data_IF_568088023711
#
_entry.id   IF_568088023711
#
_cell.length_a   1.000
_cell.length_b   1.000
_cell.length_c   1.000
_cell.angle_alpha   90.00
_cell.angle_beta   90.00
_cell.angle_gamma   90.00
#
_symmetry.space_group_name_H-M   'P 1'
#
loop_
_entity.id
_entity.type
_entity.pdbx_description
1 polymer ?
#
# COMPACT_ATOMS: atom_id res chain seq x y z
N UNK A 1 -2.22 14.85 2.26
CA UNK A 1 -0.92 13.75 2.94
C UNK A 1 -0.83 14.93 4.80
N UNK A 2 -0.70 13.63 5.68
CA UNK A 2 -0.52 14.09 7.00
C UNK A 2 0.61 14.17 7.45
N UNK A 3 1.56 15.56 7.90
CA UNK A 3 2.96 15.02 8.18
C UNK A 3 2.56 15.53 9.94
N UNK A 4 3.23 14.61 10.26
CA UNK A 4 3.54 13.96 11.71
C UNK A 4 5.42 14.47 11.88
N UNK A 5 5.12 15.60 12.87
CA UNK A 5 6.29 16.05 13.81
C UNK A 5 6.73 14.61 15.12
N UNK A 6 7.59 14.45 14.86
CA UNK A 6 8.10 13.10 16.05
C UNK A 6 9.25 14.12 16.94
N UNK A 7 8.74 14.50 18.02
CA UNK A 7 9.98 14.59 18.85
C UNK A 7 10.95 13.44 18.86
N UNK A 8 12.23 14.17 19.24
CA UNK A 8 13.58 13.76 18.38
C UNK A 8 13.24 12.38 19.19
N UNK A 9 13.77 11.55 18.51
CA UNK A 9 13.79 10.12 18.66
C UNK A 9 15.90 9.91 19.60
N UNK A 10 15.53 10.04 20.93
CA UNK A 10 16.86 10.11 21.56
C UNK A 10 17.05 8.78 21.94
N UNK A 11 18.48 8.42 22.14
CA UNK A 11 18.64 7.49 22.40
C UNK A 11 18.06 6.52 23.84
N UNK A 12 17.58 4.91 23.51
CA UNK A 12 16.73 4.74 24.74
C UNK A 12 15.39 4.96 24.48
N UNK A 13 14.58 5.05 23.05
CA UNK A 13 12.93 5.66 23.19
C UNK A 13 12.92 4.32 23.47
N UNK A 14 13.18 3.44 22.71
CA UNK A 14 12.70 1.91 22.84
C UNK A 14 12.63 1.55 24.49
N UNK A 15 13.59 1.58 25.54
CA UNK A 15 13.43 1.66 26.60
C UNK A 15 12.37 2.37 27.57
N UNK A 16 11.67 2.80 26.77
CA UNK A 16 10.56 3.83 27.39
C UNK A 16 10.79 5.15 27.79
N UNK A 17 11.89 5.43 27.72
CA UNK A 17 12.34 7.19 28.16
C UNK A 17 11.73 8.37 27.53
N UNK A 18 11.31 9.33 28.26
CA UNK A 18 10.82 10.54 27.38
C UNK A 18 10.07 10.26 26.36
N UNK A 19 8.74 10.08 26.60
CA UNK A 19 7.26 9.89 25.84
C UNK A 19 7.61 8.91 24.55
N UNK A 20 8.61 8.10 24.64
CA UNK A 20 9.08 7.39 23.55
C UNK A 20 8.02 6.17 22.43
N UNK A 21 7.22 5.90 24.06
CA UNK A 21 6.61 4.69 22.94
C UNK A 21 5.64 5.29 22.58
N UNK A 22 5.11 6.63 22.66
CA UNK A 22 3.60 7.16 21.77
C UNK A 22 4.51 7.50 20.03
N UNK A 23 6.19 8.31 20.32
CA UNK A 23 7.03 8.46 18.94
C UNK A 23 6.71 7.11 18.54
N UNK A 24 7.03 5.89 18.87
CA UNK A 24 6.97 4.58 18.22
C UNK A 24 6.02 4.00 17.31
N UNK A 25 4.72 4.39 18.51
CA UNK A 25 3.54 4.51 17.83
C UNK A 25 2.92 4.88 16.59
N UNK A 26 3.21 6.08 16.53
CA UNK A 26 3.18 7.18 15.51
C UNK A 26 4.09 6.77 14.13
N UNK A 27 5.57 6.21 14.22
CA UNK A 27 5.96 5.73 13.36
C UNK A 27 5.53 4.18 13.27
N UNK A 28 5.56 3.50 13.47
CA UNK A 28 4.48 2.68 13.15
C UNK A 28 3.36 2.74 12.46
N UNK A 29 2.45 3.83 12.79
CA UNK A 29 1.28 3.88 11.88
C UNK A 29 1.48 4.86 10.44
N UNK A 30 3.02 4.96 10.08
CA UNK A 30 3.32 6.07 9.01
C UNK A 30 3.72 5.49 7.88
N UNK A 31 3.13 5.48 6.48
CA UNK A 31 3.08 5.17 5.41
C UNK A 31 4.78 5.61 4.45
N UNK A 32 5.40 6.77 5.36
CA UNK A 32 6.71 6.86 5.26
C UNK A 32 7.60 7.58 5.81
N UNK A 33 8.73 7.67 6.27
CA UNK A 33 9.24 7.76 7.17
C UNK A 33 10.16 9.07 6.70
N UNK A 34 10.01 9.98 6.57
CA UNK A 34 11.50 11.02 6.92
C UNK A 34 12.86 10.87 7.70
N UNK A 35 13.68 10.75 7.44
CA UNK A 35 14.51 11.08 8.56
C UNK A 35 15.68 12.26 7.82
N UNK A 36 15.82 12.91 8.37
CA UNK A 36 16.28 14.57 8.16
C UNK A 36 17.50 14.28 9.16
N UNK A 37 18.70 14.68 8.28
CA UNK A 37 19.85 15.08 8.37
C UNK A 37 20.74 16.28 8.18
N UNK A 38 22.19 16.52 8.99
CA UNK A 38 22.71 17.89 8.63
C UNK A 38 24.31 17.47 8.06
N UNK A 39 23.63 17.71 6.48
CA UNK A 39 25.02 17.64 5.44
C UNK A 39 26.23 18.60 5.90
N UNK A 40 25.85 19.54 6.25
CA UNK A 40 27.23 20.42 6.71
C UNK A 40 27.89 19.67 8.38
N UNK A 41 27.22 18.95 9.01
CA UNK A 41 28.21 18.57 10.37
C UNK A 41 29.10 17.87 10.54
N UNK A 42 29.98 16.62 9.05
CA UNK A 42 30.61 15.95 9.19
C UNK A 42 30.06 14.53 9.86
N UNK A 43 29.16 14.86 10.35
CA UNK A 43 28.30 13.84 10.99
C UNK A 43 27.10 13.09 10.58
N UNK A 44 27.00 12.84 9.27
CA UNK A 44 25.62 12.74 8.92
C UNK A 44 25.77 11.15 8.88
N UNK A 45 26.66 10.53 8.19
CA UNK A 45 26.41 9.36 8.02
C UNK A 45 26.10 8.30 9.71
N UNK A 46 26.82 8.93 10.54
CA UNK A 46 26.95 8.41 11.97
C UNK A 46 25.07 8.57 12.58
N UNK A 47 25.03 9.80 12.63
CA UNK A 47 23.33 10.24 13.13
C UNK A 47 22.85 9.57 12.10
N UNK A 48 22.88 8.62 10.85
CA UNK A 48 22.34 8.10 9.92
C UNK A 48 22.37 6.47 10.31
N UNK A 49 23.11 6.12 10.54
CA UNK A 49 23.33 4.83 11.60
C UNK A 49 22.40 4.78 12.58
N UNK A 50 22.93 5.38 13.48
CA UNK A 50 21.92 5.41 14.86
C UNK A 50 20.63 5.64 15.09
N UNK A 51 19.86 6.41 13.93
CA UNK A 51 18.33 6.63 13.75
C UNK A 51 17.69 5.25 13.33
N UNK A 52 18.87 4.50 11.76
CA UNK A 52 18.08 3.68 11.65
C UNK A 52 18.21 2.60 12.60
N UNK A 53 19.59 2.28 13.62
CA UNK A 53 19.37 1.02 14.58
C UNK A 53 18.46 1.66 15.50
N UNK A 54 17.81 2.45 15.99
CA UNK A 54 17.37 2.84 16.81
C UNK A 54 15.33 2.53 15.79
N UNK A 55 15.19 3.05 14.71
CA UNK A 55 14.05 2.72 13.85
C UNK A 55 13.99 0.93 14.23
N UNK A 56 14.96 0.24 13.82
CA UNK A 56 14.91 -1.29 13.78
C UNK A 56 14.84 -2.24 14.97
N UNK A 57 15.19 -1.36 16.32
CA UNK A 57 14.92 -2.13 17.58
C UNK A 57 13.45 -2.00 18.01
N UNK A 58 12.94 -0.52 17.56
CA UNK A 58 11.20 -0.43 17.42
C UNK A 58 10.50 -1.66 16.48
N UNK A 59 11.20 -2.14 15.62
CA UNK A 59 10.48 -3.18 14.66
C UNK A 59 10.20 -2.61 13.65
N UNK A 60 10.77 -1.53 13.10
CA UNK A 60 9.87 -1.10 11.99
C UNK A 60 11.68 -1.60 11.14
N UNK A 61 11.45 -2.03 9.63
CA UNK A 61 12.49 -2.51 8.79
C UNK A 61 12.33 -1.16 7.54
N UNK A 62 13.11 -0.44 6.98
CA UNK A 62 13.36 0.81 6.49
C UNK A 62 13.92 0.27 5.19
N UNK A 63 12.78 0.50 4.15
CA UNK A 63 13.05 0.44 2.57
C UNK A 63 13.77 -1.41 2.40
N UNK A 64 12.68 -2.40 3.20
CA UNK A 64 12.94 -3.62 3.58
C UNK A 64 11.75 -4.02 2.58
N UNK A 65 12.09 -5.15 1.75
CA UNK A 65 10.58 -6.02 1.78
C UNK A 65 10.35 -7.29 2.78
N UNK A 66 9.28 -7.82 3.04
CA UNK A 66 8.83 -8.93 4.31
C UNK A 66 9.89 -10.43 2.99
N UNK A 67 10.89 -10.81 3.82
CA UNK A 67 11.49 -12.34 3.61
C UNK A 67 10.27 -13.38 2.74
N UNK A 68 10.56 -13.86 1.12
CA UNK A 68 9.86 -14.38 0.84
C UNK A 68 10.27 -15.92 1.32
N UNK A 69 9.69 -16.38 2.72
CA UNK A 69 9.89 -17.74 3.74
C UNK A 69 8.36 -17.96 3.67
N UNK A 70 8.17 -19.23 3.23
CA UNK A 70 7.09 -20.13 4.19
C UNK A 70 7.74 -20.68 5.30
N UNK A 71 6.75 -19.82 6.67
CA UNK A 71 6.94 -20.71 7.81
C UNK A 71 4.96 -21.12 7.78
N UNK A 72 5.08 -21.67 8.44
CA UNK A 72 3.58 -22.52 9.06
C UNK A 72 3.98 -23.53 10.49
N UNK A 73 3.65 -23.25 11.35
CA UNK A 73 3.63 -23.97 12.64
C UNK A 73 3.02 -25.20 12.60
N UNK A 74 3.75 -26.42 12.91
CA UNK A 74 2.72 -27.49 13.45
C UNK A 74 2.54 -28.02 14.49
N UNK A 75 1.15 -29.01 14.80
CA UNK A 75 1.13 -29.15 16.26
C UNK A 75 2.11 -30.72 16.56
N UNK A 76 2.46 -31.67 15.63
CA UNK A 76 3.42 -32.27 15.96
C UNK A 76 4.25 -32.98 14.47
N UNK A 77 5.12 -33.52 14.46
CA UNK A 77 6.43 -33.86 13.30
C UNK A 77 7.68 -33.26 13.45
N UNK A 78 7.99 -32.26 14.41
CA UNK A 78 9.29 -31.65 14.22
C UNK A 78 9.30 -30.69 13.44
N UNK A 79 10.59 -30.32 13.29
CA UNK A 79 11.14 -28.97 12.52
C UNK A 79 11.27 -29.61 11.43
N UNK A 80 10.90 -29.24 10.05
CA UNK A 80 11.28 -29.65 8.35
C UNK A 80 11.94 -28.31 7.95
N UNK A 81 12.62 -28.37 7.79
CA UNK A 81 13.61 -27.55 6.86
C UNK A 81 13.73 -27.51 5.67
N UNK A 82 13.72 -26.61 4.52
CA UNK A 82 13.86 -26.84 3.53
C UNK A 82 14.13 -25.70 2.61
N UNK A 83 14.75 -25.58 1.50
CA UNK A 83 15.67 -24.51 0.57
C UNK A 83 15.59 -24.23 -0.84
N UNK A 84 14.76 -24.15 -1.56
CA UNK A 84 14.91 -23.63 -2.97
C UNK A 84 16.05 -23.69 -3.21
N UNK A 85 16.98 -22.45 -2.68
CA UNK A 85 18.16 -22.10 -3.40
C UNK A 85 18.91 -22.29 -1.92
N UNK A 86 20.28 -22.04 -2.42
CA UNK A 86 21.44 -22.07 -1.47
C UNK A 86 21.50 -21.25 -0.76
N UNK A 87 21.88 -21.65 0.22
CA UNK A 87 21.66 -20.56 1.96
C UNK A 87 23.28 -20.80 2.50
N UNK A 88 23.60 -19.06 2.32
CA UNK A 88 24.94 -18.60 2.62
C UNK A 88 24.79 -17.94 4.28
N UNK A 89 23.75 -17.51 4.55
CA UNK A 89 23.67 -16.54 5.66
C UNK A 89 22.77 -17.03 6.64
N UNK A 90 22.18 -18.71 6.38
CA UNK A 90 21.51 -18.93 7.67
C UNK A 90 21.56 -20.78 7.93
N UNK A 91 22.18 -21.56 8.45
CA UNK A 91 22.43 -23.01 8.42
C UNK A 91 20.96 -23.40 9.82
N UNK A 92 20.81 -24.84 8.93
CA UNK A 92 19.97 -25.74 9.43
C UNK A 92 19.61 -25.66 10.72
N UNK A 93 21.01 -25.42 11.15
CA UNK A 93 21.53 -25.84 12.98
C UNK A 93 21.07 -24.19 13.43
N UNK A 94 20.98 -23.69 12.89
CA UNK A 94 20.70 -21.83 13.51
C UNK A 94 19.27 -22.15 13.53
N UNK A 95 18.64 -22.13 12.70
CA UNK A 95 16.86 -22.33 12.39
C UNK A 95 16.19 -22.88 13.49
N UNK A 96 17.04 -24.45 13.73
CA UNK A 96 16.18 -25.19 14.98
C UNK A 96 16.77 -24.87 16.23
N UNK A 97 17.89 -23.65 16.91
CA UNK A 97 18.12 -23.38 17.43
C UNK A 97 17.06 -22.27 17.53
N UNK A 98 16.71 -21.06 16.70
CA UNK A 98 16.06 -20.22 16.76
C UNK A 98 14.99 -20.45 17.46
N UNK A 99 14.09 -21.29 16.45
CA UNK A 99 12.71 -22.20 16.70
C UNK A 99 12.65 -22.94 17.94
N UNK A 100 13.59 -23.27 18.74
CA UNK A 100 13.44 -23.73 20.33
C UNK A 100 13.71 -23.01 21.35
N UNK A 101 14.26 -22.04 21.09
CA UNK A 101 14.69 -20.62 21.66
C UNK A 101 12.98 -20.22 21.69
N UNK A 102 12.85 -19.99 20.82
CA UNK A 102 10.78 -19.69 20.56
C UNK A 102 10.11 -20.38 21.50
N UNK A 103 10.26 -21.30 21.71
CA UNK A 103 9.48 -22.62 21.73
C UNK A 103 8.58 -23.03 21.10
N UNK A 104 9.21 -23.30 20.12
CA UNK A 104 8.75 -23.94 18.60
C UNK A 104 9.08 -25.36 18.63
N UNK A 105 8.68 -26.38 18.65
CA UNK A 105 8.75 -27.42 18.74
C UNK A 105 8.30 -27.91 17.28
N UNK A 106 7.28 -27.67 16.15
CA UNK A 106 7.12 -28.23 15.49
C UNK A 106 6.70 -27.51 14.31
N UNK A 107 7.62 -26.86 13.43
CA UNK A 107 7.44 -26.57 12.54
C UNK A 107 7.75 -26.45 11.03
N UNK A 108 7.26 -26.26 9.81
CA UNK A 108 7.63 -26.14 8.39
C UNK A 108 8.04 -24.61 7.84
N UNK A 109 9.49 -24.81 7.54
CA UNK A 109 10.09 -23.20 7.17
C UNK A 109 10.48 -24.29 5.48
N UNK A 110 9.93 -23.49 4.39
CA UNK A 110 10.43 -23.34 3.39
C UNK A 110 11.07 -21.98 2.82
N UNK A 111 12.63 -22.08 2.42
CA UNK A 111 13.28 -21.17 2.54
C UNK A 111 13.13 -20.92 0.43
N UNK A 112 12.77 -19.69 0.17
CA UNK A 112 12.81 -19.56 -1.63
C UNK A 112 13.88 -18.27 -2.07
N UNK A 113 14.35 -17.72 -0.77
CA UNK A 113 15.56 -16.70 -1.28
C UNK A 113 16.66 -16.91 0.07
N UNK A 114 17.57 -16.33 -0.23
CA UNK A 114 19.00 -16.47 1.10
C UNK A 114 17.87 -15.50 2.13
N UNK A 115 18.23 -15.78 3.42
CA UNK A 115 16.93 -14.93 4.68
C UNK A 115 18.81 -15.21 5.68
N UNK A 116 19.13 -13.77 6.63
CA UNK A 116 19.57 -13.25 7.36
C UNK A 116 19.05 -13.85 8.64
N UNK A 117 19.51 -13.95 9.81
CA UNK A 117 19.09 -14.57 11.22
C UNK A 117 17.88 -13.43 11.93
N UNK A 118 18.54 -12.20 11.74
CA UNK A 118 17.30 -11.21 11.61
C UNK A 118 16.25 -10.96 10.99
N UNK A 119 16.29 -11.52 9.44
CA UNK A 119 14.96 -11.46 8.71
C UNK A 119 14.12 -12.82 9.26
N UNK A 120 14.87 -13.85 10.00
CA UNK A 120 14.10 -15.04 10.02
C UNK A 120 13.21 -15.18 11.01
N UNK A 121 13.93 -14.46 12.51
CA UNK A 121 13.49 -13.73 13.44
C UNK A 121 11.97 -12.78 13.25
N UNK A 122 12.56 -12.01 12.72
CA UNK A 122 11.30 -10.94 12.33
C UNK A 122 9.96 -11.83 11.62
N UNK A 123 10.45 -13.05 11.04
CA UNK A 123 9.53 -13.94 10.10
C UNK A 123 8.60 -14.53 11.01
N UNK A 124 9.21 -14.92 12.18
CA UNK A 124 8.37 -15.35 13.53
C UNK A 124 7.84 -14.99 14.41
N UNK A 125 8.41 -13.53 14.58
CA UNK A 125 7.64 -12.36 15.80
C UNK A 125 6.70 -11.68 14.66
N UNK A 126 6.56 -11.82 13.26
CA UNK A 126 5.24 -11.44 12.78
C UNK A 126 4.70 -9.97 13.33
N UNK A 127 5.56 -9.16 14.00
CA UNK A 127 5.09 -7.45 14.48
C UNK A 127 6.08 -6.46 14.02
N UNK A 128 6.21 -7.18 13.01
CA UNK A 128 7.31 -6.27 12.32
C UNK A 128 6.42 -5.23 10.90
N UNK A 129 6.80 -4.06 11.01
CA UNK A 129 6.47 -3.29 10.09
C UNK A 129 7.58 -2.55 8.91
N UNK A 130 7.20 -3.03 7.74
CA UNK A 130 8.23 -2.80 6.54
C UNK A 130 7.53 -1.71 6.39
N UNK A 131 8.65 -0.11 6.56
CA UNK A 131 7.99 1.26 5.36
C UNK A 131 8.94 1.39 5.04
N UNK A 132 8.04 2.52 3.88
CA UNK A 132 9.49 3.15 3.25
C UNK A 132 9.99 3.85 3.83
N UNK A 133 11.65 4.80 3.63
CA UNK A 133 12.33 5.65 4.68
C UNK A 133 12.81 6.52 3.27
N UNK A 134 13.04 7.76 3.08
CA UNK A 134 13.02 8.86 2.49
C UNK A 134 14.69 9.47 3.44
N UNK A 135 15.78 9.13 3.24
CA UNK A 135 16.97 9.95 3.57
C UNK A 135 16.82 11.45 3.18
N UNK A 136 16.69 12.40 4.35
CA UNK A 136 16.77 14.24 3.75
C UNK A 136 17.80 14.43 4.05
N UNK A 137 19.23 15.16 3.46
CA UNK A 137 20.10 15.96 3.68
C UNK A 137 19.93 17.48 3.54
N UNK A 138 19.91 17.81 4.77
CA UNK A 138 19.67 19.26 4.97
C UNK A 138 20.77 20.16 5.00
N UNK A 139 20.23 21.42 4.77
CA UNK A 139 21.71 22.32 4.64
C UNK A 139 22.89 22.27 3.56
N UNK A 140 22.65 22.31 2.15
CA UNK A 140 24.23 22.03 1.55
C UNK A 140 24.19 22.82 0.96
N UNK A 141 23.98 24.35 1.36
CA UNK A 141 24.44 25.57 1.01
C UNK A 141 25.51 25.32 2.33
N UNK A 142 26.14 24.49 3.08
CA UNK A 142 27.13 24.58 3.99
C UNK A 142 28.34 23.51 3.30
N UNK A 143 27.62 23.12 2.54
CA UNK A 143 28.17 21.58 1.95
C UNK A 143 28.70 22.09 0.46
N UNK A 144 30.13 20.94 0.27
CA UNK A 144 30.76 21.08 -1.56
C UNK A 144 29.64 20.25 -1.98
N UNK A 145 30.05 20.67 -3.76
CA UNK A 145 29.27 20.20 -4.98
C UNK A 145 29.81 18.48 -5.09
N UNK A 146 31.05 18.17 -4.67
CA UNK A 146 31.53 17.10 -4.44
C UNK A 146 30.39 15.85 -3.80
N UNK A 147 29.83 16.57 -2.45
CA UNK A 147 30.12 15.90 -0.99
C UNK A 147 28.38 15.88 -1.33
N UNK A 148 28.16 16.59 -1.90
CA UNK A 148 26.06 16.47 -2.29
C UNK A 148 25.98 15.08 -3.18
N UNK A 149 27.24 15.38 -4.29
CA UNK A 149 27.08 14.16 -5.28
C UNK A 149 27.25 12.87 -4.68
N UNK A 150 27.76 12.84 -3.35
CA UNK A 150 28.23 11.69 -2.61
C UNK A 150 26.89 11.29 -2.15
N UNK A 151 26.37 11.94 -1.70
CA UNK A 151 25.42 11.89 -1.17
C UNK A 151 24.13 11.35 -2.12
N UNK A 152 23.86 12.17 -2.82
CA UNK A 152 22.96 11.59 -3.90
C UNK A 152 23.02 10.43 -4.58
N UNK A 153 24.13 9.60 -4.61
CA UNK A 153 24.81 8.74 -5.38
C UNK A 153 24.35 7.55 -4.28
N UNK A 154 24.01 7.94 -2.67
CA UNK A 154 23.75 6.98 -2.11
C UNK A 154 21.98 6.44 -2.08
N UNK A 155 21.83 5.13 -2.26
CA UNK A 155 20.76 4.38 -2.19
C UNK A 155 19.23 5.49 -1.01
N UNK A 156 18.01 5.91 -1.86
CA UNK A 156 17.17 6.18 -1.08
C UNK A 156 17.45 7.87 -0.06
N UNK A 157 18.60 8.37 -0.41
CA UNK A 157 18.93 9.57 -0.09
C UNK A 157 18.59 11.09 -1.30
N UNK A 158 18.41 11.98 -0.43
CA UNK A 158 18.52 13.10 -1.40
C UNK A 158 18.85 14.31 -0.52
N UNK A 159 18.88 15.72 -1.04
CA UNK A 159 19.80 16.56 -0.73
C UNK A 159 18.89 17.49 -0.94
N UNK A 160 19.20 18.63 -0.44
CA UNK A 160 18.04 19.81 0.22
C UNK A 160 18.56 21.46 1.25
N UNK A 161 18.28 22.84 0.68
CA UNK A 161 18.61 23.27 1.24
C UNK A 161 17.05 24.12 1.68
N UNK A 162 17.25 24.04 3.00
CA UNK A 162 15.33 24.77 3.69
C UNK A 162 15.61 26.11 3.57
N UNK A 163 16.61 26.74 3.70
CA UNK A 163 16.99 27.90 4.07
C UNK A 163 16.93 28.93 2.36
N UNK A 164 17.91 28.43 1.52
CA UNK A 164 17.71 28.93 0.26
C UNK A 164 16.54 28.14 -0.48
N UNK A 165 15.71 27.44 -0.39
CA UNK A 165 14.76 26.85 -0.78
C UNK A 165 15.23 25.89 -1.78
N UNK A 166 16.19 25.29 -1.77
CA UNK A 166 16.68 24.29 -3.15
C UNK A 166 15.74 23.03 -2.90
N UNK A 167 16.12 22.89 -4.00
CA UNK A 167 15.10 20.97 -4.54
C UNK A 167 14.12 20.73 -3.65
N UNK A 168 13.06 21.99 -2.73
CA UNK A 168 12.23 21.42 -2.79
C UNK A 168 11.17 20.88 -3.51
N UNK A 169 11.12 21.11 -5.02
CA UNK A 169 9.91 20.31 -6.25
C UNK A 169 10.61 19.24 -5.72
N UNK A 170 11.41 19.00 -6.35
CA UNK A 170 12.20 17.25 -6.01
C UNK A 170 12.07 16.42 -4.87
N UNK A 171 12.03 17.24 -3.84
CA UNK A 171 11.32 16.36 -2.16
C UNK A 171 10.08 16.50 -2.46
N UNK A 172 8.80 17.29 -2.60
CA UNK A 172 7.66 16.76 -3.24
C UNK A 172 7.46 15.77 -3.97
N UNK A 173 7.73 15.89 -5.22
CA UNK A 173 7.81 14.75 -6.03
C UNK A 173 8.43 13.58 -5.87
N UNK A 174 9.56 13.13 -5.17
CA UNK A 174 9.88 12.46 -4.45
C UNK A 174 9.36 11.62 -3.33
N UNK A 175 8.51 12.49 -2.50
CA UNK A 175 7.48 11.82 -1.31
C UNK A 175 6.20 11.12 -1.68
N UNK A 176 5.98 12.28 -3.24
CA UNK A 176 4.51 11.59 -3.49
C UNK A 176 4.83 10.15 -4.14
N UNK A 177 6.13 10.04 -5.38
CA UNK A 177 6.43 8.71 -5.55
C UNK A 177 6.75 7.56 -4.30
N UNK A 178 7.62 8.19 -3.62
CA UNK A 178 7.85 7.50 -2.05
C UNK A 178 6.10 6.76 -1.71
N UNK A 179 5.15 7.68 -1.00
CA UNK A 179 4.04 7.14 -0.62
C UNK A 179 3.58 6.39 -1.27
N UNK A 180 3.62 6.34 -3.45
CA UNK A 180 2.74 5.27 -4.52
C UNK A 180 1.39 5.47 -4.30
N UNK A 181 1.04 6.79 -3.72
CA UNK A 181 -0.24 7.33 -3.91
C UNK A 181 -1.28 7.19 -5.30
N UNK A 182 -2.05 6.59 -5.10
CA UNK A 182 -2.80 6.12 -6.67
C UNK A 182 -4.64 7.03 -7.04
N UNK A 183 -4.52 8.19 -7.69
CA UNK A 183 -5.37 9.07 -7.46
C UNK A 183 -6.61 8.52 -8.57
N UNK A 184 -7.97 7.91 -8.09
CA UNK A 184 -8.62 7.24 -8.65
C UNK A 184 -9.93 8.45 -8.77
N UNK A 185 -10.18 8.50 -9.78
CA UNK A 185 -11.24 9.70 -10.22
C UNK A 185 -13.13 8.81 -10.39
N UNK A 186 -13.97 9.57 -9.78
CA UNK A 186 -15.16 9.09 -9.70
C UNK A 186 -16.42 9.82 -10.66
N UNK A 187 -16.99 8.95 -11.37
CA UNK A 187 -17.84 9.20 -12.65
C UNK A 187 -19.08 8.45 -12.19
N UNK A 188 -20.41 9.67 -11.94
CA UNK A 188 -21.45 9.06 -11.58
C UNK A 188 -22.07 8.69 -13.11
N UNK A 189 -23.32 8.05 -13.27
CA UNK A 189 -24.21 7.64 -14.67
C UNK A 189 -24.42 8.99 -14.94
N UNK A 190 -24.01 9.10 -16.24
CA UNK A 190 -24.74 10.16 -16.77
C UNK A 190 -24.04 11.51 -16.42
N UNK A 191 -23.12 11.71 -16.02
CA UNK A 191 -22.54 12.93 -15.35
C UNK A 191 -21.11 12.65 -15.81
N UNK A 192 -20.00 14.01 -15.64
CA UNK A 192 -18.67 14.09 -16.02
C UNK A 192 -17.97 13.56 -15.46
N UNK A 193 -16.86 13.17 -15.00
CA UNK A 193 -16.28 12.99 -13.85
C UNK A 193 -15.72 13.86 -13.09
N UNK A 194 -15.15 13.88 -11.85
CA UNK A 194 -15.43 14.65 -11.19
C UNK A 194 -13.44 14.53 -10.56
N UNK A 195 -12.73 15.74 -11.37
CA UNK A 195 -11.93 15.38 -11.11
C UNK A 195 -10.76 16.61 -9.32
N UNK A 196 -12.10 17.05 -8.97
CA UNK A 196 -11.66 17.98 -7.64
C UNK A 196 -11.20 16.85 -6.64
N UNK A 197 -11.76 16.42 -6.26
CA UNK A 197 -11.70 15.00 -5.02
C UNK A 197 -11.71 13.97 -5.75
N UNK A 198 -10.45 13.49 -5.83
CA UNK A 198 -9.94 11.67 -6.24
C UNK A 198 -10.62 11.01 -5.03
N UNK A 199 -10.23 9.58 -5.01
CA UNK A 199 -10.09 9.06 -4.22
C UNK A 199 -8.90 8.16 -4.20
N UNK A 200 -7.92 8.64 -3.34
CA UNK A 200 -6.45 8.67 -3.19
C UNK A 200 -6.09 6.88 -2.14
N UNK A 201 -6.08 5.82 -3.19
CA UNK A 201 -5.65 4.36 -2.99
C UNK A 201 -4.09 4.24 -2.29
N UNK A 202 -3.71 3.69 -1.66
CA UNK A 202 -2.43 3.46 -1.16
C UNK A 202 -2.20 1.98 -1.13
N UNK A 203 -1.08 1.01 -1.61
CA UNK A 203 -1.12 -0.32 -1.65
C UNK A 203 -0.93 -0.91 0.08
N UNK A 204 -0.50 -0.12 1.06
CA UNK A 204 -0.22 -0.34 2.61
C UNK A 204 -1.61 -0.33 3.48
N UNK A 205 -2.84 0.06 2.99
CA UNK A 205 -3.55 0.33 3.64
C UNK A 205 -4.36 -0.54 2.69
N UNK A 206 -5.41 -0.39 1.89
CA UNK A 206 -6.35 -1.41 1.30
C UNK A 206 -6.01 -2.33 0.59
N UNK A 207 -5.03 -1.72 -0.38
CA UNK A 207 -4.65 -2.09 -1.93
C UNK A 207 -5.41 -0.95 -2.40
N UNK A 208 -4.79 -1.08 -4.08
CA UNK A 208 -4.89 -0.36 -5.20
C UNK A 208 -6.36 -0.85 -5.92
N UNK A 209 -7.07 -1.93 -5.65
CA UNK A 209 -8.01 -2.14 -6.23
C UNK A 209 -9.47 -2.14 -6.18
N UNK A 210 -10.32 -2.64 -7.37
CA UNK A 210 -11.94 -1.48 -7.40
C UNK A 210 -12.37 -1.78 -6.34
N UNK A 211 -11.81 -3.31 -5.41
CA UNK A 211 -12.86 -3.45 -4.56
C UNK A 211 -11.95 -2.59 -2.83
N UNK A 212 -10.75 -2.27 -2.92
CA UNK A 212 -10.54 -0.99 -2.13
C UNK A 212 -11.35 0.43 -2.50
N UNK A 213 -11.00 0.54 -3.53
CA UNK A 213 -12.30 2.10 -4.37
C UNK A 213 -13.47 2.08 -3.81
N UNK A 214 -13.99 0.93 -3.82
CA UNK A 214 -15.67 0.67 -3.17
C UNK A 214 -15.87 0.84 -1.94
N UNK A 215 -15.03 -0.33 -1.12
CA UNK A 215 -15.12 0.16 0.51
C UNK A 215 -14.45 1.54 1.32
N UNK A 216 -13.60 2.46 0.11
CA UNK A 216 -13.36 3.78 0.47
C UNK A 216 -14.41 4.66 0.55
N UNK A 217 -15.12 4.28 -0.49
CA UNK A 217 -16.47 4.89 -1.11
C UNK A 217 -17.87 4.62 -0.01
N UNK A 218 -17.72 3.51 0.51
CA UNK A 218 -19.03 3.40 1.36
C UNK A 218 -19.21 1.37 1.55
N UNK A 219 -18.51 1.05 2.26
CA UNK A 219 -18.68 -0.08 2.89
C UNK A 219 -19.76 -1.41 2.22
N UNK A 220 -20.92 -0.86 2.12
CA UNK A 220 -21.91 -1.28 1.41
C UNK A 220 -21.97 -1.75 -0.12
N UNK A 221 -20.80 -0.75 -0.78
CA UNK A 221 -21.01 -0.73 -1.92
C UNK A 221 -20.65 -2.61 -2.71
N UNK A 222 -19.51 -3.11 -1.65
CA UNK A 222 -18.84 -4.31 -2.67
C UNK A 222 -19.78 -5.14 -2.78
N UNK A 223 -20.93 -5.53 -1.38
CA UNK A 223 -22.27 -6.20 -1.55
C UNK A 223 -23.29 -5.94 -2.69
N UNK A 224 -23.37 -5.24 -2.86
CA UNK A 224 -24.33 -4.38 -4.36
C UNK A 224 -23.44 -4.55 -5.71
N UNK A 225 -22.26 -4.67 -5.54
CA UNK A 225 -21.41 -4.34 -6.38
C UNK A 225 -21.54 -5.60 -7.74
N UNK A 226 -22.43 -5.15 -8.73
CA UNK A 226 -22.04 -5.40 -9.86
C UNK A 226 -20.93 -5.58 -11.57
N UNK A 227 -20.72 -4.66 -11.71
CA UNK A 227 -19.01 -4.22 -12.25
C UNK A 227 -19.31 -2.90 -12.49
N UNK A 228 -17.38 -2.62 -12.31
CA UNK A 228 -16.99 -1.39 -12.65
C UNK A 228 -16.75 -0.84 -14.25
N UNK A 229 -17.09 0.46 -14.53
CA UNK A 229 -16.40 0.42 -15.87
C UNK A 229 -15.46 1.73 -15.39
N UNK A 230 -14.14 1.22 -15.81
CA UNK A 230 -13.09 1.92 -16.06
C UNK A 230 -11.95 2.75 -17.12
N UNK A 231 -11.86 3.88 -17.11
CA UNK A 231 -11.10 4.10 -17.97
C UNK A 231 -9.73 4.44 -17.46
N UNK A 232 -8.82 4.54 -18.22
CA UNK A 232 -7.58 5.02 -18.10
C UNK A 232 -6.43 3.95 -18.47
N UNK A 233 -5.32 3.71 -18.33
CA UNK A 233 -4.07 2.98 -18.46
C UNK A 233 -3.99 1.79 -17.65
N UNK A 234 -4.91 1.66 -16.30
CA UNK A 234 -5.08 -0.37 -16.18
C UNK A 234 -5.81 -0.99 -16.96
N UNK A 235 -6.52 -0.62 -18.40
CA UNK A 235 -7.44 -1.45 -18.56
C UNK A 235 -6.66 -1.49 -20.12
N UNK A 236 -6.94 -2.82 -20.82
CA UNK A 236 -6.48 -2.92 -22.41
C UNK A 236 -7.22 -2.07 -23.19
N UNK A 237 -8.84 -1.53 -23.02
CA UNK A 237 -9.69 -1.33 -23.81
C UNK A 237 -10.28 -0.30 -23.16
N UNK A 238 -10.39 1.25 -23.47
CA UNK A 238 -11.30 1.93 -22.77
C UNK A 238 -12.18 2.60 -23.33
N UNK A 239 -13.82 2.69 -22.39
CA UNK A 239 -14.10 1.71 -21.66
C UNK A 239 -14.00 0.51 -21.44
N UNK A 240 -13.25 -0.30 -20.48
CA UNK A 240 -13.42 -1.94 -20.07
C UNK A 240 -14.40 -1.74 -19.12
N UNK A 241 -15.21 -3.44 -19.10
CA UNK A 241 -15.32 -3.57 -17.22
C UNK A 241 -14.97 -4.19 -17.02
N UNK A 242 -14.81 -3.73 -15.55
CA UNK A 242 -13.93 -4.93 -14.45
C UNK A 242 -14.39 -5.34 -13.46
N UNK A 243 -14.04 -6.29 -12.75
CA UNK A 243 -14.59 -6.95 -11.29
C UNK A 243 -13.76 -6.05 -10.37
N UNK A 244 -14.21 -6.80 -8.90
CA UNK A 244 -13.83 -6.25 -7.64
C UNK A 244 -12.26 -6.09 -7.85
N UNK A 245 -11.49 -7.54 -8.41
CA UNK A 245 -10.20 -7.89 -8.03
C UNK A 245 -9.48 -7.45 -8.87
N UNK A 246 -9.92 -6.27 -10.20
CA UNK A 246 -8.93 -5.46 -10.60
C UNK A 246 -7.97 -4.45 -10.12
N UNK A 247 -6.98 -4.39 -10.26
CA UNK A 247 -6.04 -2.86 -9.54
C UNK A 247 -6.12 -1.95 -10.70
N UNK A 248 -5.91 -1.15 -10.22
CA UNK A 248 -6.45 0.78 -10.88
C UNK A 248 -4.91 1.30 -10.50
N UNK A 249 -4.80 1.84 -11.69
CA UNK A 249 -3.62 2.88 -12.12
C UNK A 249 -4.08 4.46 -11.67
N UNK A 250 -2.79 5.09 -11.37
CA UNK A 250 -3.11 6.93 -10.90
C UNK A 250 -4.01 7.28 -12.28
N UNK A 251 -4.57 7.96 -11.89
CA UNK A 251 -5.70 8.91 -12.26
C UNK A 251 -6.75 8.17 -13.62
N UNK A 252 -6.84 7.01 -13.50
CA UNK A 252 -8.08 5.99 -13.48
C UNK A 252 -9.18 6.79 -13.12
N UNK A 253 -10.77 6.47 -14.47
CA UNK A 253 -11.52 7.00 -14.13
C UNK A 253 -12.46 5.38 -13.70
N UNK A 254 -13.20 5.68 -12.14
CA UNK A 254 -14.02 4.32 -11.85
C UNK A 254 -15.21 5.49 -11.93
N UNK A 255 -16.36 4.46 -12.79
CA UNK A 255 -17.81 4.33 -12.65
C UNK A 255 -18.97 2.76 -12.16
N UNK A 256 -18.85 2.57 -11.03
CA UNK A 256 -19.47 1.98 -10.18
C UNK A 256 -20.80 1.44 -10.52
N UNK A 257 -21.37 0.33 -10.63
CA UNK A 257 -22.48 -0.45 -11.36
C UNK A 257 -22.82 -0.98 -10.44
N UNK A 258 -24.25 -0.60 -9.55
CA UNK A 258 -24.93 -1.49 -8.63
C UNK A 258 -25.95 -2.81 -9.23
N UNK A 259 -25.81 -3.89 -8.63
CA UNK A 259 -26.69 -4.80 -8.83
C UNK A 259 -28.21 -4.30 -8.95
N UNK A 260 -28.92 -4.68 -10.05
CA UNK A 260 -30.49 -4.47 -10.07
C UNK A 260 -30.98 -5.38 -9.10
N UNK A 261 -31.10 -4.93 -7.95
CA UNK A 261 -32.43 -5.72 -7.09
C UNK A 261 -33.87 -5.65 -7.86
N UNK A 262 -34.48 -6.66 -8.55
CA UNK A 262 -35.42 -6.80 -9.00
C UNK A 262 -37.09 -6.51 -8.10
N UNK A 263 -36.63 -5.31 -7.01
CA UNK A 263 -37.42 -4.96 -6.08
C UNK A 263 -37.73 -3.08 -6.33
N UNK A 264 -36.43 -2.90 -6.93
CA UNK A 264 -36.67 -1.20 -6.96
C UNK A 264 -36.37 -0.94 -8.76
N UNK A 265 -37.76 -1.38 -8.92
CA UNK A 265 -38.86 -0.78 -10.27
C UNK A 265 -39.54 0.65 -9.50
N UNK A 266 -38.66 2.53 -9.73
CA UNK A 266 -39.63 2.89 -9.23
C UNK A 266 -40.92 3.37 -9.67
N UNK A 267 -41.77 3.45 -9.32
CA UNK A 267 -42.93 3.37 -9.16
C UNK A 267 -43.36 5.07 -9.90
N UNK A 268 -42.54 5.99 -10.23
CA UNK A 268 -42.55 7.05 -11.03
C UNK A 268 -41.62 7.25 -12.23
N UNK A 269 -40.94 5.86 -12.72
CA UNK A 269 -40.06 6.01 -13.92
C UNK A 269 -40.87 4.72 -14.81
N UNK A 270 -42.00 4.30 -14.45
CA UNK A 270 -42.79 3.46 -15.51
C UNK A 270 -43.52 4.73 -16.68
N UNK A 271 -42.61 5.28 -17.83
CA UNK A 271 -43.35 5.43 -18.93
C UNK A 271 -43.47 4.09 -19.49
N UNK A 272 -45.34 4.21 -19.35
CA UNK A 272 -45.43 3.14 -19.79
C UNK A 272 -45.55 3.64 -21.56
N UNK A 273 -44.63 2.60 -21.91
CA UNK A 273 -44.84 2.87 -23.85
C UNK A 273 -45.92 1.84 -24.21
N UNK A 274 -46.79 1.90 -25.44
CA UNK A 274 -47.98 1.26 -25.23
C UNK A 274 -47.46 -0.13 -25.42
N UNK A 275 -48.23 -0.87 -24.72
CA UNK A 275 -48.26 -2.32 -24.53
C UNK A 275 -48.47 -2.97 -26.07
N UNK A 276 -46.94 -3.16 -26.52
CA UNK A 276 -47.04 -4.13 -27.80
C UNK A 276 -48.00 -5.39 -27.85
N UNK A 277 -48.64 -5.54 -28.44
CA UNK A 277 -50.12 -6.47 -28.53
C UNK A 277 -49.48 -7.81 -29.30
N UNK A 278 -49.21 -8.66 -28.57
CA UNK A 278 -48.85 -9.70 -28.57
C UNK A 278 -49.33 -9.98 -30.18
N UNK A 279 -48.49 -10.36 -31.34
CA UNK A 279 -49.39 -11.32 -32.50
C UNK A 279 -50.67 -12.07 -32.99
N UNK A 280 -50.85 -12.81 -31.41
CA UNK A 280 -51.98 -13.27 -31.13
C UNK A 280 -52.95 -12.35 -30.60
N UNK A 281 -52.64 -11.70 -30.40
CA UNK A 281 -54.16 -11.05 -29.41
C UNK A 281 -54.31 -10.07 -30.96
N UNK A 282 -53.64 -9.38 -31.66
CA UNK A 282 -53.78 -8.53 -32.97
C UNK A 282 -54.60 -9.66 -33.85
N UNK A 283 -54.23 -11.08 -34.37
CA UNK A 283 -54.80 -12.02 -34.52
C UNK A 283 -56.33 -12.20 -34.24
N UNK A 284 -56.74 -12.26 -32.84
CA UNK A 284 -57.81 -12.43 -32.56
C UNK A 284 -58.50 -11.51 -32.92
N UNK A 285 -58.12 -10.01 -32.56
CA UNK A 285 -59.07 -8.99 -32.97
C UNK A 285 -59.63 -9.22 -34.71
N UNK A 286 -58.34 -8.97 -35.09
CA UNK A 286 -58.99 -9.29 -36.90
C UNK A 286 -59.75 -10.31 -37.10
N UNK A 287 -59.83 -11.37 -36.65
CA UNK A 287 -60.81 -12.56 -36.42
C UNK A 287 -62.17 -11.95 -36.48
N UNK A 288 -62.47 -11.34 -34.96
CA UNK A 288 -64.07 -10.74 -34.74
C UNK A 288 -64.17 -9.68 -35.61
N UNK A 289 -63.82 -9.15 -36.59
CA UNK A 289 -63.91 -7.79 -37.82
C UNK A 289 -64.06 -8.85 -39.03
N UNK A 290 -63.90 -10.32 -39.05
CA UNK A 290 -64.38 -10.90 -40.17
C UNK A 290 -65.85 -11.78 -40.24
N UNK A 291 -66.51 -11.10 -39.54
CA UNK A 291 -67.99 -11.53 -39.37
C UNK A 291 -68.90 -10.25 -38.99
#
# INVERSE_FOLDING_TARGET
IQLLDLPGIIEGASEGKGRGRQVIAVARSADLVLIVVDAGSGKAERQRELLVRELEVVGLRLNQRPPNVYFKRKKTGGVSVSASCQLVNITERDVNQLLHEYRIHSAEVLFREDCTIDQFIDLIEGNRKYVRCLFVYNKIDMTTIEECDRIMSQPDSMVMSCHMKMNHDVFLEKIWEYLGLVRVYTKPRGKKPDFDDPLVLTNGRHGTSVEAACKQIHRTLVPSFDYAIVWGCSVKHTPQRCGLSHMLSDEDVIQVVKKRNQKELDPHNQKSGPVEKSRNQIRKAKAKLKT
#
